data_IF_818452045517
#
_entry.id   IF_818452045517
#
_cell.length_a   1.000
_cell.length_b   1.000
_cell.length_c   1.000
_cell.angle_alpha   90.00
_cell.angle_beta   90.00
_cell.angle_gamma   90.00
#
_symmetry.space_group_name_H-M   'P 1'
#
loop_
_entity.id
_entity.type
_entity.pdbx_description
1 polymer ?
#
# COMPACT_ATOMS: atom_id res chain seq x y z
N UNK A 1 5.50 2.14 -24.70
CA UNK A 1 4.65 2.99 -23.59
C UNK A 1 3.58 1.99 -22.81
N UNK A 2 4.09 1.15 -21.79
CA UNK A 2 3.11 0.28 -20.93
C UNK A 2 2.26 1.21 -20.72
N UNK A 3 0.81 0.69 -20.41
CA UNK A 3 -0.20 1.21 -19.82
C UNK A 3 0.00 0.78 -18.32
N UNK A 4 0.76 2.06 -17.57
CA UNK A 4 0.43 1.40 -16.24
C UNK A 4 -0.89 1.03 -15.61
N UNK A 5 -0.95 -0.22 -15.17
CA UNK A 5 -2.10 -0.48 -14.61
C UNK A 5 -2.52 0.80 -13.49
N UNK A 6 -3.99 0.39 -12.80
CA UNK A 6 -4.27 0.77 -11.49
C UNK A 6 -3.53 0.46 -10.50
N UNK A 7 -2.80 -0.53 -10.63
CA UNK A 7 -1.96 -1.56 -10.04
C UNK A 7 -0.63 -0.75 -9.90
N UNK A 8 -0.22 -0.21 -11.03
CA UNK A 8 1.17 0.57 -10.68
C UNK A 8 1.00 2.40 -10.63
N UNK A 9 -0.54 2.36 -10.32
CA UNK A 9 -0.73 3.96 -10.09
C UNK A 9 -0.79 3.70 -8.50
N UNK A 10 -1.85 3.14 -8.30
CA UNK A 10 -1.72 2.54 -6.44
C UNK A 10 -0.68 2.25 -5.91
N UNK A 11 0.21 1.45 -6.30
CA UNK A 11 1.49 1.86 -5.92
C UNK A 11 2.32 2.90 -5.52
N UNK A 12 2.28 3.61 -6.99
CA UNK A 12 2.84 4.57 -6.66
C UNK A 12 2.44 5.53 -5.59
N UNK A 13 1.34 5.67 -5.66
CA UNK A 13 0.10 6.70 -4.82
C UNK A 13 0.32 6.23 -3.06
N UNK A 14 0.83 4.98 -3.35
CA UNK A 14 0.91 4.18 -1.74
C UNK A 14 2.53 4.87 -1.41
N UNK A 15 3.18 4.71 -2.40
CA UNK A 15 5.03 5.41 -2.19
C UNK A 15 4.49 6.76 -1.76
N UNK A 16 3.94 7.40 -2.15
CA UNK A 16 4.14 8.93 -2.31
C UNK A 16 3.14 9.26 -0.83
N UNK A 17 1.88 8.03 -0.24
CA UNK A 17 1.22 8.38 0.94
C UNK A 17 2.04 8.75 2.08
N UNK A 18 1.99 9.88 2.74
CA UNK A 18 2.33 9.92 4.29
C UNK A 18 1.07 10.07 5.56
N UNK A 19 0.64 9.25 6.32
CA UNK A 19 -0.19 9.90 7.31
C UNK A 19 -0.45 11.27 7.77
N UNK A 20 -1.21 11.53 7.50
CA UNK A 20 -1.42 13.16 8.53
C UNK A 20 -1.01 13.30 9.29
N UNK A 21 -1.68 12.28 10.21
CA UNK A 21 -1.17 12.03 11.74
C UNK A 21 -1.45 10.82 12.07
N UNK A 22 -0.10 10.64 13.62
CA UNK A 22 0.08 9.60 13.99
C UNK A 22 -1.51 9.10 14.83
N UNK A 23 -2.26 8.40 14.08
CA UNK A 23 -3.35 7.86 14.93
C UNK A 23 -2.97 6.58 15.88
N UNK A 24 -3.85 6.38 16.59
CA UNK A 24 -3.36 5.47 17.78
C UNK A 24 -3.98 4.28 17.62
N UNK A 25 -5.07 4.27 16.29
CA UNK A 25 -5.93 2.88 15.84
C UNK A 25 -5.17 2.78 14.37
N UNK A 26 -5.07 1.38 13.99
CA UNK A 26 -5.31 1.06 12.66
C UNK A 26 -6.48 1.43 11.75
N UNK A 27 -7.58 1.68 12.51
CA UNK A 27 -9.30 2.43 11.58
C UNK A 27 -8.79 3.71 10.97
N UNK A 28 -7.80 4.71 11.96
CA UNK A 28 -7.65 6.34 11.25
C UNK A 28 -6.63 6.18 10.32
N UNK A 29 -5.93 5.08 10.08
CA UNK A 29 -4.81 5.21 8.87
C UNK A 29 -5.84 4.55 7.83
N UNK A 30 -6.47 3.76 8.07
CA UNK A 30 -7.48 2.67 7.49
C UNK A 30 -8.33 3.71 6.25
N UNK A 31 -9.14 4.56 7.14
CA UNK A 31 -9.89 5.46 6.68
C UNK A 31 -9.41 6.35 5.88
N UNK A 32 -8.16 7.18 6.50
CA UNK A 32 -7.12 7.85 5.57
C UNK A 32 -7.21 7.61 4.38
N UNK A 33 -6.28 6.53 4.47
CA UNK A 33 -6.05 5.91 3.21
C UNK A 33 -7.04 5.49 1.85
N UNK A 34 -8.14 5.70 2.59
CA UNK A 34 -9.21 5.08 1.52
C UNK A 34 -9.16 6.40 0.89
N UNK A 35 -9.45 7.91 2.15
CA UNK A 35 -10.03 8.58 1.23
C UNK A 35 -8.76 9.25 0.39
N UNK A 36 -7.67 9.58 0.64
CA UNK A 36 -6.46 9.53 0.04
C UNK A 36 -6.42 8.71 -1.08
N UNK A 37 -6.54 7.28 -1.47
CA UNK A 37 -6.47 6.84 -3.07
C UNK A 37 -8.35 6.71 -3.78
N UNK A 38 -8.95 6.94 -2.81
CA UNK A 38 -9.96 7.20 -3.84
C UNK A 38 -10.27 8.73 -4.52
N UNK A 39 -9.81 9.62 -3.31
CA UNK A 39 -9.25 11.39 -3.95
C UNK A 39 -8.06 11.12 -5.34
N UNK A 40 -7.15 10.13 -5.18
CA UNK A 40 -6.28 10.39 -6.32
C UNK A 40 -6.35 9.49 -7.64
N UNK A 41 -7.32 8.27 -7.20
CA UNK A 41 -7.64 7.85 -8.34
C UNK A 41 -8.46 7.88 -9.08
N UNK A 42 -9.93 8.89 -7.85
CA UNK A 42 -10.52 9.44 -8.79
C UNK A 42 -10.99 10.93 -9.48
N UNK A 43 -9.99 11.71 -9.12
CA UNK A 43 -10.11 13.15 -9.17
C UNK A 43 -9.38 13.46 -10.22
N UNK A 44 -8.53 12.26 -10.82
CA UNK A 44 -7.62 12.41 -12.22
C UNK A 44 -9.18 12.34 -13.64
N UNK A 45 -10.19 11.82 -13.21
CA UNK A 45 -11.19 11.42 -14.27
C UNK A 45 -12.16 12.69 -13.99
N UNK A 46 -11.57 13.47 -13.28
CA UNK A 46 -12.55 14.73 -13.46
C UNK A 46 -11.71 16.15 -14.35
N UNK A 47 -10.32 16.24 -14.73
CA UNK A 47 -9.33 17.20 -15.28
C UNK A 47 -9.54 17.11 -16.54
N UNK A 48 -9.51 15.70 -17.15
CA UNK A 48 -9.35 16.09 -18.95
C UNK A 48 -10.93 16.10 -19.03
N UNK A 49 -11.49 17.07 -20.21
CA UNK A 49 -12.91 17.18 -20.85
C UNK A 49 -13.69 16.55 -21.27
N UNK A 50 -15.04 16.36 -21.00
CA UNK A 50 -15.64 16.04 -22.47
C UNK A 50 -15.96 14.39 -22.21
N UNK A 51 -16.70 13.67 -21.67
CA UNK A 51 -16.96 12.14 -21.61
C UNK A 51 -16.70 11.23 -22.02
N UNK A 52 -15.79 10.38 -21.21
CA UNK A 52 -15.23 9.13 -20.93
C UNK A 52 -15.99 9.44 -19.84
N UNK A 53 -17.65 8.06 -19.83
CA UNK A 53 -17.70 7.83 -18.43
C UNK A 53 -16.45 5.97 -18.86
N UNK A 54 -15.21 6.88 -18.01
CA UNK A 54 -14.31 5.84 -17.14
C UNK A 54 -14.71 5.45 -15.80
N UNK A 55 -14.26 3.86 -15.90
CA UNK A 55 -15.05 3.69 -14.47
C UNK A 55 -14.89 3.85 -13.60
N UNK A 56 -15.31 4.28 -12.71
CA UNK A 56 -14.69 5.00 -11.06
C UNK A 56 -14.42 3.91 -10.93
N UNK A 57 -13.00 3.67 -10.38
CA UNK A 57 -12.13 2.71 -9.75
C UNK A 57 -12.33 2.59 -8.20
N UNK A 58 -13.18 1.28 -8.35
CA UNK A 58 -13.66 1.49 -6.72
C UNK A 58 -12.38 1.01 -5.54
N UNK A 59 -12.68 2.26 -4.78
CA UNK A 59 -11.72 1.63 -3.34
C UNK A 59 -12.55 0.98 -2.73
N UNK A 60 -12.55 0.10 -1.81
CA UNK A 60 -13.47 -0.84 -0.82
C UNK A 60 -12.57 -1.25 0.49
N UNK A 61 -13.21 -1.69 1.59
CA UNK A 61 -13.17 -2.21 3.01
C UNK A 61 -13.60 -3.69 2.75
N UNK A 62 -13.97 -3.88 1.61
CA UNK A 62 -14.54 -5.27 1.49
C UNK A 62 -14.41 -5.65 0.30
N UNK A 63 -13.53 -6.98 -0.10
CA UNK A 63 -13.47 -7.42 -1.40
C UNK A 63 -13.73 -9.18 -1.51
N UNK A 64 -14.79 -9.64 -1.86
CA UNK A 64 -14.85 -10.96 -2.21
C UNK A 64 -15.05 -11.76 -0.77
N UNK A 65 -15.04 -12.82 0.02
CA UNK A 65 -14.27 -13.66 0.94
C UNK A 65 -14.17 -13.11 2.03
N UNK A 66 -12.60 -11.89 1.27
CA UNK A 66 -11.67 -11.19 2.40
C UNK A 66 -11.50 -10.12 2.92
N UNK A 67 -11.94 -10.11 4.11
CA UNK A 67 -11.85 -8.77 4.70
C UNK A 67 -10.35 -8.19 4.52
N UNK A 68 -10.73 -6.69 3.13
CA UNK A 68 -9.23 -6.63 3.31
C UNK A 68 -9.35 -5.05 3.54
N UNK A 69 -8.03 -4.81 3.82
CA UNK A 69 -8.09 -3.08 5.16
C UNK A 69 -8.43 -1.96 3.72
N UNK A 70 -7.62 -2.79 2.82
CA UNK A 70 -8.41 -1.42 2.19
C UNK A 70 -8.20 -2.69 0.36
N UNK A 71 -8.69 -2.23 -0.58
CA UNK A 71 -8.93 -2.68 -1.75
C UNK A 71 -9.41 -1.16 -2.85
N UNK A 72 -8.42 -1.88 -4.29
CA UNK A 72 -8.62 -1.17 -5.36
C UNK A 72 -8.80 -1.94 -6.22
N UNK A 73 -10.13 -1.87 -7.12
CA UNK A 73 -10.72 -2.43 -7.94
C UNK A 73 -10.80 -4.13 -7.60
N UNK A 74 -10.69 -4.62 -8.37
CA UNK A 74 -10.43 -6.23 -7.85
C UNK A 74 -9.51 -6.80 -8.07
N UNK A 75 -8.15 -5.86 -8.14
CA UNK A 75 -6.90 -6.22 -8.58
C UNK A 75 -5.92 -6.37 -7.31
N UNK A 76 -6.17 -4.97 -6.68
CA UNK A 76 -4.89 -4.84 -5.89
C UNK A 76 -5.35 -4.66 -4.24
N UNK A 77 -4.98 -5.11 -3.40
CA UNK A 77 -5.56 -5.74 -2.09
C UNK A 77 -4.02 -5.14 -1.16
N UNK A 78 -4.53 -3.76 -0.20
CA UNK A 78 -3.81 -3.78 0.42
C UNK A 78 -3.82 -3.78 1.83
N UNK A 79 -2.90 -4.75 2.42
CA UNK A 79 -2.29 -4.55 4.19
C UNK A 79 -1.76 -3.54 5.05
N UNK A 80 -2.88 -3.11 5.91
CA UNK A 80 -1.92 -2.46 6.69
C UNK A 80 -1.64 -2.22 8.39
N UNK A 81 -0.45 -2.43 8.51
CA UNK A 81 -0.06 -2.69 9.56
C UNK A 81 0.08 -1.67 10.68
N UNK A 82 -0.06 -1.83 12.47
CA UNK A 82 0.31 -0.37 12.55
C UNK A 82 0.97 -0.80 13.69
N UNK A 83 2.29 -0.32 13.94
CA UNK A 83 3.15 -0.43 15.10
C UNK A 83 3.43 -1.89 15.03
N UNK A 84 4.37 -2.26 13.48
CA UNK A 84 4.76 -3.65 13.52
C UNK A 84 5.58 -4.34 14.49
N UNK A 85 5.49 -5.28 15.17
CA UNK A 85 5.89 -6.44 16.00
C UNK A 85 5.93 -7.47 15.62
N UNK A 86 6.48 -8.41 16.42
CA UNK A 86 6.95 -9.61 16.35
C UNK A 86 5.74 -10.92 15.84
N UNK A 87 5.00 -10.27 16.76
CA UNK A 87 3.81 -10.86 16.65
C UNK A 87 2.60 -10.86 15.26
N UNK A 88 2.98 -9.61 14.85
CA UNK A 88 2.46 -9.45 13.31
C UNK A 88 2.58 -9.74 12.53
N UNK A 89 3.72 -10.47 12.27
CA UNK A 89 4.90 -10.94 11.31
C UNK A 89 3.91 -12.28 10.76
N UNK A 90 3.29 -13.23 11.69
CA UNK A 90 2.69 -13.98 11.28
C UNK A 90 1.15 -14.05 11.20
N UNK A 91 0.38 -12.58 11.66
CA UNK A 91 -0.80 -12.50 11.08
C UNK A 91 -0.62 -11.54 9.50
N UNK A 92 0.26 -11.25 8.79
CA UNK A 92 0.53 -10.69 7.71
C UNK A 92 0.86 -11.60 6.92
N UNK A 93 1.52 -12.31 7.44
CA UNK A 93 2.14 -13.84 6.81
C UNK A 93 0.40 -14.82 6.47
N UNK A 94 -0.54 -14.56 7.30
CA UNK A 94 -1.97 -15.06 6.96
C UNK A 94 -2.76 -13.82 6.10
N UNK A 95 -2.60 -12.84 6.11
CA UNK A 95 -3.02 -11.86 5.15
C UNK A 95 -3.00 -11.91 3.65
N UNK A 96 -1.53 -11.42 3.81
CA UNK A 96 -0.95 -12.05 2.41
C UNK A 96 -1.39 -13.50 1.87
N UNK A 97 -1.25 -14.31 2.40
CA UNK A 97 -1.41 -15.54 1.92
C UNK A 97 -3.18 -15.69 0.97
N UNK A 98 -4.09 -14.83 2.29
CA UNK A 98 -5.66 -14.89 1.77
C UNK A 98 -5.71 -13.66 0.81
N UNK A 99 -4.58 -13.05 0.49
CA UNK A 99 -4.98 -12.26 -0.72
C UNK A 99 -4.66 -12.46 -1.92
N UNK A 100 -3.77 -13.45 -1.74
CA UNK A 100 -2.69 -14.12 -2.91
C UNK A 100 -3.82 -14.78 -3.76
N UNK A 101 -4.83 -15.12 -3.12
CA UNK A 101 -6.04 -16.06 -3.43
C UNK A 101 -6.63 -14.98 -4.77
N UNK A 102 -6.97 -13.69 -4.20
CA UNK A 102 -8.26 -12.80 -4.49
C UNK A 102 -7.68 -11.61 -5.45
N UNK A 103 -6.02 -11.20 -5.16
CA UNK A 103 -5.59 -10.24 -6.04
C UNK A 103 -4.29 -10.33 -6.58
N UNK A 104 -3.98 -9.73 -7.83
CA UNK A 104 -2.77 -10.01 -8.68
C UNK A 104 -1.59 -9.30 -7.87
N UNK A 105 -1.86 -7.88 -7.32
CA UNK A 105 -1.10 -7.40 -6.34
C UNK A 105 -1.11 -7.15 -5.16
N UNK A 106 -0.40 -7.31 -4.29
CA UNK A 106 -0.84 -7.13 -2.70
C UNK A 106 0.14 -6.21 -2.16
N UNK A 107 -0.20 -4.88 -1.55
CA UNK A 107 0.46 -3.95 -0.88
C UNK A 107 0.66 -3.95 0.46
N UNK A 108 1.46 -4.14 1.25
CA UNK A 108 2.06 -4.20 2.92
C UNK A 108 2.52 -2.86 3.60
N UNK A 109 1.73 -2.12 4.28
CA UNK A 109 2.13 -1.04 4.20
C UNK A 109 2.00 -1.44 5.96
N UNK A 110 3.40 -0.84 6.80
CA UNK A 110 3.94 -0.71 7.85
C UNK A 110 3.35 0.75 8.51
N UNK A 111 2.52 1.42 9.07
CA UNK A 111 2.38 2.54 9.39
C UNK A 111 3.36 2.57 10.87
N UNK A 112 4.78 3.06 11.47
CA UNK A 112 5.62 2.62 12.33
C UNK A 112 5.91 1.06 12.60
N UNK A 113 7.24 0.77 12.55
CA UNK A 113 7.64 -0.39 12.99
C UNK A 113 8.61 -0.53 14.29
N UNK A 114 8.35 -1.21 15.20
CA UNK A 114 8.67 -1.65 16.61
C UNK A 114 10.01 -1.93 16.54
N UNK A 115 9.81 -3.30 15.64
CA UNK A 115 10.87 -4.66 15.39
C UNK A 115 11.42 -4.47 14.05
N UNK A 116 12.17 -3.22 13.54
CA UNK A 116 12.75 -3.45 12.28
C UNK A 116 13.91 -4.38 11.45
N UNK A 117 14.23 -5.14 12.81
CA UNK A 117 14.94 -6.27 11.95
C UNK A 117 14.39 -7.17 11.83
N UNK A 118 12.80 -7.51 12.58
CA UNK A 118 11.87 -8.79 11.48
C UNK A 118 10.84 -7.90 10.74
N UNK A 119 10.89 -7.19 10.17
CA UNK A 119 10.45 -6.08 9.00
C UNK A 119 11.72 -6.32 8.05
N UNK A 120 13.04 -5.96 8.68
CA UNK A 120 13.46 -6.34 7.29
C UNK A 120 13.74 -7.79 7.43
N UNK A 121 13.57 -8.87 7.52
CA UNK A 121 14.09 -10.45 7.71
C UNK A 121 12.28 -10.76 7.12
N UNK A 122 11.01 -10.48 7.11
CA UNK A 122 9.83 -10.53 6.59
C UNK A 122 10.30 -9.68 5.02
N UNK A 123 10.44 -8.96 4.27
CA UNK A 123 10.68 -8.20 3.20
C UNK A 123 11.45 -8.33 2.64
N UNK A 124 12.66 -9.14 2.93
CA UNK A 124 14.11 -10.18 2.54
C UNK A 124 13.35 -11.14 2.18
N UNK A 125 12.40 -11.98 2.59
CA UNK A 125 11.88 -13.33 2.69
C UNK A 125 11.26 -13.21 1.43
N UNK A 126 9.89 -12.45 0.95
CA UNK A 126 8.97 -12.14 0.17
C UNK A 126 9.55 -11.59 -1.31
N UNK A 127 10.38 -11.03 -1.03
CA UNK A 127 11.51 -10.16 -2.05
C UNK A 127 12.60 -11.22 -2.71
N UNK A 128 12.80 -12.48 -1.78
CA UNK A 128 13.70 -13.61 -2.59
C UNK A 128 12.32 -14.76 -3.03
N UNK A 129 11.14 -14.80 -2.65
CA UNK A 129 10.62 -15.70 -3.01
C UNK A 129 10.06 -14.88 -4.11
N UNK A 130 9.84 -13.82 -4.55
CA UNK A 130 9.35 -13.40 -5.92
C UNK A 130 10.43 -13.32 -7.08
N UNK A 131 11.77 -13.12 -6.65
CA UNK A 131 13.00 -13.45 -7.44
C UNK A 131 12.94 -15.38 -7.86
N UNK A 132 12.45 -16.19 -7.05
CA UNK A 132 12.38 -17.34 -6.96
C UNK A 132 11.31 -17.55 -8.14
N UNK A 133 10.32 -16.95 -8.12
CA UNK A 133 9.12 -17.35 -8.70
C UNK A 133 8.91 -16.62 -10.39
N UNK A 134 9.12 -16.90 -11.39
CA UNK A 134 8.99 -16.30 -12.63
C UNK A 134 7.30 -16.87 -12.92
N UNK A 135 6.92 -15.29 -12.15
CA UNK A 135 5.17 -15.22 -12.47
C UNK A 135 4.14 -15.26 -11.63
N UNK A 136 4.78 -14.80 -10.41
CA UNK A 136 4.12 -14.85 -9.05
C UNK A 136 3.24 -13.31 -9.24
N UNK A 137 2.69 -13.45 -7.98
CA UNK A 137 1.84 -12.28 -7.38
C UNK A 137 3.09 -11.21 -7.06
N UNK A 138 2.56 -9.93 -7.47
CA UNK A 138 3.42 -8.46 -7.34
C UNK A 138 3.17 -7.69 -5.80
N UNK A 139 4.00 -8.34 -4.65
CA UNK A 139 3.86 -8.17 -3.28
C UNK A 139 4.93 -7.00 -3.45
N UNK A 140 4.01 -5.92 -2.36
CA UNK A 140 5.76 -4.46 -2.14
C UNK A 140 4.91 -4.07 -0.59
N UNK A 141 5.96 -4.17 0.11
CA UNK A 141 6.26 -3.87 1.45
C UNK A 141 6.76 -2.29 1.76
N UNK A 142 5.88 -1.87 2.42
CA UNK A 142 5.94 -0.22 2.36
C UNK A 142 6.17 0.30 3.75
N UNK A 143 7.22 0.63 4.47
CA UNK A 143 7.38 1.52 5.68
C UNK A 143 6.93 2.95 5.53
N UNK A 144 6.10 3.48 6.29
CA UNK A 144 5.95 4.72 6.68
C UNK A 144 6.55 4.99 8.36
N UNK A 145 7.52 6.00 8.07
CA UNK A 145 8.96 6.26 9.58
C UNK A 145 7.76 7.32 10.06
N UNK A 146 7.24 6.67 11.16
CA UNK A 146 6.57 7.83 12.07
C UNK A 146 6.47 9.66 12.46
N UNK A 147 8.15 9.73 12.70
CA UNK A 147 8.63 10.97 12.41
C UNK A 147 8.22 11.83 10.95
N UNK A 148 7.73 11.63 10.17
CA UNK A 148 7.34 11.68 8.44
C UNK A 148 5.91 12.58 9.09
N UNK A 149 5.37 11.96 9.74
CA UNK A 149 3.70 11.51 9.92
C UNK A 149 3.20 13.19 10.06
N UNK A 150 2.18 13.90 8.74
CA UNK A 150 2.45 15.50 9.01
C UNK A 150 3.01 16.29 8.21
N UNK A 151 3.93 15.51 7.74
CA UNK A 151 4.81 16.36 6.93
C UNK A 151 4.74 16.02 5.54
N UNK A 152 4.83 17.00 4.59
CA UNK A 152 4.42 16.79 3.23
C UNK A 152 5.66 16.19 2.08
N UNK A 153 5.22 14.75 1.87
CA UNK A 153 6.21 14.21 0.92
C UNK A 153 7.33 15.00 0.26
N UNK A 154 6.78 16.18 -0.47
CA UNK A 154 8.03 17.32 -1.13
C UNK A 154 8.98 17.96 -0.04
N UNK A 155 8.71 18.04 1.41
CA UNK A 155 9.96 18.34 2.12
C UNK A 155 10.71 16.92 2.72
N UNK A 156 10.04 15.97 2.27
CA UNK A 156 11.05 14.81 2.85
C UNK A 156 12.20 14.36 1.70
N UNK A 157 11.72 14.70 0.48
CA UNK A 157 12.84 14.58 -0.23
C UNK A 157 14.23 15.23 -0.42
N UNK A 158 14.40 16.47 0.32
CA UNK A 158 15.55 17.08 0.69
C UNK A 158 15.86 16.10 2.19
N UNK A 159 15.75 16.08 2.84
CA UNK A 159 16.15 15.63 4.13
C UNK A 159 16.72 14.38 4.58
N UNK A 160 16.18 13.17 4.15
CA UNK A 160 16.48 11.83 4.11
C UNK A 160 16.52 11.25 2.85
N UNK A 161 17.22 10.46 2.24
CA UNK A 161 16.96 9.22 1.51
C UNK A 161 15.48 8.33 1.05
N UNK A 162 14.60 9.44 1.28
CA UNK A 162 12.92 8.60 1.39
C UNK A 162 12.56 7.30 0.44
N UNK A 163 13.46 7.76 -1.33
CA UNK A 163 13.45 7.49 -1.74
C UNK A 163 14.29 6.30 -2.69
N UNK A 164 15.62 6.19 -1.65
CA UNK A 164 16.46 5.91 -2.25
C UNK A 164 16.64 4.16 -1.75
N UNK A 165 15.55 3.64 -0.75
CA UNK A 165 15.36 2.21 -0.86
C UNK A 165 14.74 1.49 -1.60
N UNK A 166 14.51 1.92 -2.65
CA UNK A 166 13.62 1.23 -3.51
C UNK A 166 14.26 1.60 -5.00
N UNK A 167 15.45 0.83 -5.04
CA UNK A 167 16.62 0.67 -6.73
C UNK A 167 17.42 -0.59 -5.93
#
# INVERSE_FOLDING_TARGET
MFASGPEDETVGYLTEWIPSQDYREKAGFQTELREYLDKQLNHRVVGMGIGNVGDDVPVRVDHGPVEADVAVGDDVGVVLVHEFTSVDGETVDEQVESYRAEFSTIVVVACGVREMAQWEEITDEYSSEQFSVTGGEDIHFMHKKRMHFGKDPADLRDDDGFFDWFF
#
